data_IF_159948090285
#
_entry.id   IF_159948090285
#
_cell.length_a   1.000
_cell.length_b   1.000
_cell.length_c   1.000
_cell.angle_alpha   90.00
_cell.angle_beta   90.00
_cell.angle_gamma   90.00
#
_symmetry.space_group_name_H-M   'P 1'
#
loop_
_entity.id
_entity.type
_entity.pdbx_description
1 polymer ?
#
# COMPACT_ATOMS: atom_id res chain seq x y z
N UNK A 1 2.43 -3.77 19.51
CA UNK A 1 3.30 -3.83 18.36
C UNK A 1 2.91 -3.00 17.40
N UNK A 2 3.58 -2.61 16.57
CA UNK A 2 3.71 -1.65 15.14
C UNK A 2 4.16 -2.44 14.26
N UNK A 3 3.56 -3.39 13.24
CA UNK A 3 4.14 -4.18 12.82
C UNK A 3 4.30 -3.84 10.86
N UNK A 4 4.92 -4.16 9.67
CA UNK A 4 4.85 -4.14 8.62
C UNK A 4 4.31 -5.38 8.01
N UNK A 5 3.52 -5.40 7.42
CA UNK A 5 2.75 -6.44 6.81
C UNK A 5 2.77 -6.63 5.13
N UNK A 6 2.58 -7.47 4.35
CA UNK A 6 3.01 -7.86 3.35
C UNK A 6 1.42 -8.87 2.51
N UNK A 7 0.87 -8.63 1.54
CA UNK A 7 0.00 -9.49 1.00
C UNK A 7 -0.12 -9.10 -0.40
N UNK A 8 -0.66 -10.13 -1.03
CA UNK A 8 -1.16 -10.50 -2.85
C UNK A 8 -2.22 -10.02 -3.34
N UNK A 9 -2.88 -9.20 -4.48
CA UNK A 9 -3.91 -9.18 -4.79
C UNK A 9 -4.05 -9.11 -5.95
N UNK A 10 -4.87 -9.98 -7.33
CA UNK A 10 -4.48 -10.18 -8.51
C UNK A 10 -3.07 -10.01 -9.20
N UNK A 11 -1.99 -10.45 -9.02
CA UNK A 11 -0.82 -10.41 -8.99
C UNK A 11 0.22 -9.10 -8.97
N UNK A 12 -0.78 -8.22 -8.44
CA UNK A 12 -0.04 -6.94 -7.39
C UNK A 12 0.21 -7.48 -6.13
N UNK A 13 1.70 -6.74 -5.73
CA UNK A 13 2.18 -7.36 -4.37
C UNK A 13 2.40 -5.89 -3.68
N UNK A 14 1.91 -5.98 -2.41
CA UNK A 14 1.02 -4.93 -0.95
C UNK A 14 2.32 -4.77 -0.41
N UNK A 15 2.79 -3.90 -0.05
CA UNK A 15 3.61 -3.31 1.65
C UNK A 15 3.04 -2.61 1.81
N UNK A 16 2.12 -2.93 3.30
CA UNK A 16 1.46 -2.30 4.03
C UNK A 16 2.72 -1.62 5.21
N UNK A 17 2.86 -0.18 5.55
CA UNK A 17 4.46 0.31 6.45
C UNK A 17 3.35 1.32 7.01
N UNK A 18 4.05 0.71 8.40
CA UNK A 18 3.10 1.85 9.84
C UNK A 18 4.37 3.20 9.54
N UNK A 19 3.69 4.15 10.06
CA UNK A 19 4.52 5.08 10.03
C UNK A 19 3.89 6.22 11.00
N UNK A 20 4.68 6.61 12.11
CA UNK A 20 4.56 7.32 13.07
C UNK A 20 4.89 8.98 12.92
N UNK A 21 3.11 9.80 12.72
CA UNK A 21 3.38 10.64 11.82
C UNK A 21 3.88 11.77 12.83
N UNK A 22 3.96 11.39 14.60
CA UNK A 22 4.83 12.40 15.33
C UNK A 22 6.05 12.88 14.90
N UNK A 23 6.99 11.38 14.42
CA UNK A 23 8.32 11.64 13.72
C UNK A 23 8.24 12.87 12.67
N UNK A 24 7.28 12.99 12.33
CA UNK A 24 7.28 13.54 10.45
C UNK A 24 6.31 14.88 11.46
N UNK A 25 6.29 15.58 12.62
CA UNK A 25 6.09 16.72 13.19
C UNK A 25 3.73 16.96 13.15
N UNK A 26 3.52 15.65 13.12
CA UNK A 26 2.06 15.70 13.28
C UNK A 26 1.45 14.54 14.73
N UNK A 27 2.31 14.64 16.09
CA UNK A 27 1.98 14.52 16.86
C UNK A 27 0.40 13.71 17.23
N UNK A 28 -0.56 14.86 16.77
CA UNK A 28 -1.68 14.37 16.47
C UNK A 28 -2.36 12.89 16.00
N UNK A 29 -1.91 13.20 14.88
CA UNK A 29 -2.18 11.88 13.88
C UNK A 29 -2.01 10.40 14.02
N UNK A 30 -1.00 10.24 14.98
CA UNK A 30 -0.50 9.30 15.52
C UNK A 30 -0.30 8.53 14.60
N UNK A 31 -0.59 7.05 14.60
CA UNK A 31 0.86 6.07 13.49
C UNK A 31 -0.87 5.90 12.31
N UNK A 32 0.08 6.16 11.53
CA UNK A 32 -0.74 5.91 10.27
C UNK A 32 -0.38 4.48 9.13
N UNK A 33 -0.97 3.85 8.03
CA UNK A 33 -0.71 2.95 7.35
C UNK A 33 -0.37 3.24 5.96
N UNK A 34 0.77 3.18 5.24
CA UNK A 34 0.64 3.57 3.68
C UNK A 34 0.95 2.21 3.26
N UNK A 35 -0.04 2.34 1.97
CA UNK A 35 0.09 1.28 1.16
C UNK A 35 1.23 1.46 0.09
N UNK A 36 2.17 0.63 -0.38
CA UNK A 36 3.17 0.07 -1.41
C UNK A 36 2.89 -1.00 -2.63
N UNK A 37 2.60 -0.18 -3.27
CA UNK A 37 2.01 -1.63 -4.48
C UNK A 37 3.03 -1.46 -5.56
N UNK A 38 3.32 -3.01 -5.79
CA UNK A 38 4.35 -2.82 -6.97
C UNK A 38 3.92 -3.99 -7.18
N UNK A 39 4.21 -4.08 -9.04
CA UNK A 39 3.79 -4.67 -10.38
C UNK A 39 3.47 -6.19 -10.07
N UNK A 40 4.33 -7.13 -9.08
CA UNK A 40 4.39 -8.07 -8.89
C UNK A 40 5.39 -8.34 -7.73
N UNK A 41 5.45 -9.11 -7.13
CA UNK A 41 6.67 -10.05 -6.23
C UNK A 41 7.81 -9.90 -6.41
N UNK A 42 8.45 -10.16 -7.63
CA UNK A 42 9.51 -10.10 -8.53
C UNK A 42 10.36 -8.75 -7.78
N UNK A 43 8.83 -7.60 -8.15
CA UNK A 43 9.70 -6.38 -8.49
C UNK A 43 9.99 -5.64 -7.39
N UNK A 44 8.84 -6.22 -6.26
CA UNK A 44 9.60 -5.60 -4.89
C UNK A 44 10.59 -6.23 -4.57
N UNK A 45 10.67 -7.53 -4.79
CA UNK A 45 12.32 -8.16 -4.26
C UNK A 45 13.55 -7.73 -4.72
N UNK A 46 13.71 -6.83 -6.30
CA UNK A 46 14.32 -6.80 -6.84
C UNK A 46 14.17 -4.79 -6.67
N UNK A 47 13.89 -4.51 -5.74
CA UNK A 47 13.87 -2.95 -5.09
C UNK A 47 13.14 -2.04 -6.32
N UNK A 48 12.59 -2.55 -7.16
CA UNK A 48 11.97 -1.79 -8.29
C UNK A 48 10.79 -0.82 -7.37
N UNK A 49 10.89 0.62 -8.57
CA UNK A 49 9.65 1.56 -7.77
C UNK A 49 8.07 0.85 -7.37
N UNK A 50 7.78 1.34 -6.17
CA UNK A 50 5.97 1.29 -6.08
C UNK A 50 5.69 2.48 -7.40
N UNK A 51 3.97 2.16 -7.48
CA UNK A 51 2.97 2.49 -8.26
C UNK A 51 2.50 3.65 -7.32
N UNK A 52 3.28 4.94 -8.17
CA UNK A 52 2.50 6.18 -7.12
C UNK A 52 1.77 6.28 -6.61
N UNK A 53 0.78 5.88 -8.03
CA UNK A 53 -1.08 6.50 -7.85
C UNK A 53 -1.79 5.70 -7.65
N UNK A 54 -0.94 4.53 -6.86
CA UNK A 54 -1.88 3.52 -5.60
C UNK A 54 -1.15 3.49 -3.92
N UNK A 55 -0.48 4.94 -3.97
CA UNK A 55 0.36 5.06 -2.79
C UNK A 55 -0.81 5.96 -2.10
N UNK A 56 -1.11 5.38 -0.79
CA UNK A 56 -2.68 5.63 0.13
C UNK A 56 -1.93 5.59 1.48
N UNK A 57 -2.92 6.31 2.37
CA UNK A 57 -2.60 5.93 3.61
C UNK A 57 -3.75 6.49 4.44
N UNK A 58 -4.00 5.43 5.41
CA UNK A 58 -4.98 4.80 6.12
C UNK A 58 -4.89 4.90 7.60
N UNK A 59 -5.65 4.69 8.46
CA UNK A 59 -5.30 4.81 9.62
C UNK A 59 -5.38 3.69 10.86
N UNK A 60 -5.96 2.82 9.75
CA UNK A 60 -5.62 1.44 10.37
C UNK A 60 -5.37 0.00 9.32
N UNK A 61 -4.61 -0.84 10.14
CA UNK A 61 -4.21 -2.05 8.64
C UNK A 61 -5.44 -2.69 8.23
N UNK A 62 -6.35 -2.72 8.91
CA UNK A 62 -7.87 -3.06 8.35
C UNK A 62 -8.41 -2.38 7.29
N UNK A 63 -8.25 -1.14 7.42
CA UNK A 63 -8.78 -0.27 6.39
C UNK A 63 -7.85 -0.24 5.26
N UNK A 64 -6.48 -0.53 5.15
CA UNK A 64 -5.63 -0.35 4.19
C UNK A 64 -6.04 -1.81 3.31
N UNK A 65 -6.52 -2.98 4.41
CA UNK A 65 -6.54 -4.60 3.53
C UNK A 65 -7.60 -3.96 2.74
N UNK A 66 -8.85 -3.70 3.44
CA UNK A 66 -9.71 -3.40 2.91
C UNK A 66 -9.93 -2.47 1.36
N UNK A 67 -9.02 -1.44 1.42
CA UNK A 67 -9.42 -0.19 0.39
C UNK A 67 -8.17 -0.16 -0.58
N UNK A 68 -7.52 -0.84 0.07
CA UNK A 68 -6.20 -1.44 -1.35
C UNK A 68 -6.56 -2.26 -2.05
N UNK A 69 -7.24 -3.04 -2.44
CA UNK A 69 -7.63 -3.62 -3.73
C UNK A 69 -8.54 -3.00 -4.12
N UNK A 70 -9.19 -2.28 -3.81
CA UNK A 70 -10.43 -1.70 -4.52
C UNK A 70 -9.74 -0.57 -5.30
N UNK A 71 -8.41 0.08 -4.83
CA UNK A 71 -7.91 0.99 -5.69
C UNK A 71 -6.94 0.68 -7.23
N UNK A 72 -6.46 -0.83 -6.30
CA UNK A 72 -5.81 -1.62 -7.32
C UNK A 72 -7.16 -2.15 -8.60
N UNK A 73 -8.34 -2.47 -8.29
CA UNK A 73 -9.45 -2.44 -9.23
C UNK A 73 -9.69 -1.48 -10.20
N UNK A 74 -9.84 -0.27 -9.39
CA UNK A 74 -9.84 1.19 -10.15
C UNK A 74 -8.54 1.44 -11.15
N UNK A 75 -7.35 1.12 -10.83
CA UNK A 75 -5.92 1.27 -11.72
C UNK A 75 -6.29 0.43 -13.15
N UNK A 76 -6.67 -1.06 -12.26
CA UNK A 76 -6.66 -2.08 -13.65
C UNK A 76 -8.24 -1.37 -14.99
N UNK A 77 -8.46 -1.04 -14.46
CA UNK A 77 -9.74 -0.36 -15.19
C UNK A 77 -9.20 0.30 -16.36
N UNK A 78 -8.61 1.69 -15.20
CA UNK A 78 -8.08 2.90 -16.12
C UNK A 78 -7.03 2.47 -17.05
N UNK A 79 -6.04 1.47 -16.83
CA UNK A 79 -5.14 1.05 -17.38
C UNK A 79 -5.33 -0.15 -18.59
N UNK A 80 -6.72 -0.37 -18.67
CA UNK A 80 -6.76 -1.74 -19.42
C UNK A 80 -5.61 -2.61 -18.98
N UNK A 81 -5.55 -2.82 -18.02
CA UNK A 81 -4.60 -4.21 -17.57
C UNK A 81 -5.24 -5.38 -17.76
N UNK A 82 -4.84 -6.60 -17.50
CA UNK A 82 -5.28 -8.04 -18.37
C UNK A 82 -4.83 -8.72 -16.88
N UNK A 83 -5.39 -8.34 -16.08
CA UNK A 83 -5.45 -9.08 -14.57
C UNK A 83 -7.08 -9.14 -13.52
#
# INVERSE_FOLDING_TARGET
MIIKFNFEYRGFYIEGMPLDQAENGHPEDGITYTSYVYFSKQEYNDLEDYIFDLCESYDSPEELKENTPKNIDKYIKKHKLKR
#
